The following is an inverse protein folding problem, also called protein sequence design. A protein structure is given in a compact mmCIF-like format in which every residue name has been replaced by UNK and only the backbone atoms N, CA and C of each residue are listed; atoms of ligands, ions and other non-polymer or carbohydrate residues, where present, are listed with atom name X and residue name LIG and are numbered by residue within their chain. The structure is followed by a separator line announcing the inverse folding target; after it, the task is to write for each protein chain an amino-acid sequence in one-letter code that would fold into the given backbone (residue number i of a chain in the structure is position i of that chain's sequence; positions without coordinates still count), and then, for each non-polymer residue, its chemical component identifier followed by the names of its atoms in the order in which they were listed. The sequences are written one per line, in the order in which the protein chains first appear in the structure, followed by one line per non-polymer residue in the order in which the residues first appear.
data_IF_267128629770
#
_entry.id   IF_267128629770
#
_cell.length_a   1.000
_cell.length_b   1.000
_cell.length_c   1.000
_cell.angle_alpha   90.00
_cell.angle_beta   90.00
_cell.angle_gamma   90.00
#
_symmetry.space_group_name_H-M   'P 1'
#
loop_
_entity.id
_entity.type
_entity.pdbx_description
1 polymer ?
#
# COMPACT_ATOMS: atom_id res chain seq x y z
N UNK A 1 -23.42 16.74 -9.03
CA UNK A 1 -22.28 17.37 -8.53
C UNK A 1 -21.73 16.18 -8.27
N UNK A 2 -20.57 15.74 -9.17
CA UNK A 2 -19.90 14.86 -9.26
C UNK A 2 -18.71 15.20 -8.11
N UNK A 3 -18.42 14.10 -7.32
CA UNK A 3 -17.85 14.61 -6.01
C UNK A 3 -15.95 13.92 -6.64
N UNK A 4 -15.54 14.54 -7.36
CA UNK A 4 -13.99 14.12 -7.62
C UNK A 4 -12.52 13.91 -6.98
N UNK A 5 -13.46 14.00 -5.48
CA UNK A 5 -12.39 13.25 -4.64
C UNK A 5 -11.80 11.89 -4.67
N UNK A 6 -10.65 11.60 -4.81
CA UNK A 6 -10.60 10.01 -5.07
C UNK A 6 -10.56 9.46 -3.69
N UNK A 7 -10.94 8.27 -3.38
CA UNK A 7 -11.68 7.64 -3.16
C UNK A 7 -10.52 6.87 -1.62
N UNK A 8 -10.96 7.38 -0.55
CA UNK A 8 -9.39 6.44 0.66
C UNK A 8 -10.56 5.64 1.56
N UNK A 9 -10.66 4.09 1.07
CA UNK A 9 -11.39 3.55 2.09
C UNK A 9 -10.42 2.82 3.47
N UNK A 10 -11.38 2.43 4.12
CA UNK A 10 -10.48 1.97 5.24
C UNK A 10 -11.20 0.60 5.69
N UNK A 11 -10.42 -0.72 5.84
CA UNK A 11 -10.57 -1.96 5.93
C UNK A 11 -10.00 -2.80 6.89
N UNK A 12 -9.83 -3.02 8.12
CA UNK A 12 -9.29 -3.80 8.46
C UNK A 12 -8.90 -5.22 8.28
N UNK A 13 -9.94 -5.61 7.37
CA UNK A 13 -10.01 -7.27 6.87
C UNK A 13 -8.65 -7.22 6.05
N UNK A 14 -8.69 -5.92 4.90
CA UNK A 14 -7.73 -5.75 3.72
C UNK A 14 -6.57 -5.75 4.65
N UNK A 15 -6.17 -4.76 5.54
CA UNK A 15 -4.78 -4.93 6.08
C UNK A 15 -4.44 -5.50 6.75
N UNK A 16 -5.10 -6.78 7.29
CA UNK A 16 -4.84 -8.23 7.16
C UNK A 16 -4.46 -8.88 6.36
N UNK A 17 -4.96 -9.05 5.20
CA UNK A 17 -4.84 -9.62 4.36
C UNK A 17 -3.51 -9.24 3.74
N UNK A 18 -3.04 -7.74 3.32
CA UNK A 18 -1.90 -7.66 3.02
C UNK A 18 -1.11 -7.81 4.11
N UNK A 19 -1.08 -7.77 5.18
CA UNK A 19 0.13 -7.67 6.35
C UNK A 19 0.19 -9.57 6.37
N UNK A 20 -0.43 -10.70 5.65
CA UNK A 20 -0.24 -12.17 5.76
C UNK A 20 0.44 -12.36 4.35
N UNK A 21 0.91 -11.40 3.64
CA UNK A 21 1.15 -11.89 2.30
C UNK A 21 3.07 -11.57 2.67
N UNK A 22 3.25 -12.10 1.72
CA UNK A 22 5.32 -12.45 1.72
C UNK A 22 5.71 -10.44 1.47
N UNK A 23 6.82 -10.46 2.13
CA UNK A 23 7.31 -9.19 2.07
C UNK A 23 7.83 -8.94 -0.02
N UNK A 24 7.06 -7.50 -0.67
CA UNK A 24 7.39 -7.47 -1.72
C UNK A 24 8.74 -7.45 -2.45
N UNK A 25 9.66 -7.09 -1.33
CA UNK A 25 11.12 -6.85 -1.55
C UNK A 25 11.83 -8.04 -1.54
N UNK A 26 11.92 -9.11 -0.74
CA UNK A 26 12.65 -9.65 0.01
C UNK A 26 11.76 -11.29 0.47
N UNK A 27 10.29 -11.42 0.45
CA UNK A 27 9.04 -12.76 0.43
C UNK A 27 9.64 -12.81 1.62
N UNK A 28 9.86 -12.55 2.64
CA UNK A 28 10.08 -12.53 4.11
C UNK A 28 8.76 -12.18 4.88
N UNK A 29 8.38 -13.34 6.30
CA UNK A 29 7.37 -12.95 6.75
C UNK A 29 7.35 -13.04 7.99
N UNK A 30 6.80 -12.23 9.47
CA UNK A 30 5.68 -11.70 8.95
C UNK A 30 6.07 -10.22 8.47
N UNK A 31 4.57 -9.55 8.01
CA UNK A 31 4.99 -8.56 6.89
C UNK A 31 3.65 -7.26 8.21
N UNK A 32 4.06 -6.13 7.81
CA UNK A 32 3.08 -5.11 7.95
C UNK A 32 2.60 -4.58 6.32
N UNK A 33 1.26 -4.38 6.87
CA UNK A 33 0.62 -3.25 5.65
C UNK A 33 1.32 -1.92 5.48
N UNK A 34 1.91 -1.72 4.41
CA UNK A 34 2.84 0.00 4.17
C UNK A 34 1.73 0.66 3.03
N UNK A 35 1.04 1.67 3.92
CA UNK A 35 0.28 2.75 2.96
C UNK A 35 0.77 3.09 2.12
N UNK A 36 0.67 3.31 0.45
CA UNK A 36 1.51 4.19 -0.30
C UNK A 36 1.45 5.80 -0.12
N UNK A 37 2.30 6.14 -0.21
CA UNK A 37 1.95 7.75 0.20
C UNK A 37 1.75 8.80 -1.56
N UNK A 38 2.33 7.96 -2.42
CA UNK A 38 2.79 8.72 -3.70
C UNK A 38 1.33 8.77 -4.43
N UNK A 39 0.24 7.73 -4.29
CA UNK A 39 -0.52 7.01 -5.17
C UNK A 39 -1.99 7.71 -5.28
N UNK A 40 -1.91 8.86 -3.87
CA UNK A 40 -2.72 9.64 -3.68
C UNK A 40 -2.61 11.40 -3.50
N UNK A 41 -3.26 12.56 -4.05
CA UNK A 41 -2.93 13.80 -3.63
C UNK A 41 -3.18 14.30 -2.37
N UNK A 42 -1.90 14.50 -1.76
CA UNK A 42 -1.33 14.91 0.08
C UNK A 42 -2.57 16.09 0.39
N UNK A 43 -2.53 16.09 1.72
CA UNK A 43 -3.38 17.58 2.04
C UNK A 43 -3.05 17.23 4.02
N UNK A 44 -2.74 18.23 4.66
CA UNK A 44 -2.94 18.06 5.78
C UNK A 44 -3.71 17.25 6.54
N UNK A 45 -3.47 16.17 7.13
CA UNK A 45 -4.20 15.07 8.23
C UNK A 45 -4.92 13.76 6.95
N UNK A 46 -4.44 14.02 5.70
CA UNK A 46 -5.16 12.91 5.06
C UNK A 46 -3.96 12.06 4.48
N UNK A 47 -4.51 10.66 5.03
CA UNK A 47 -3.85 9.77 4.77
C UNK A 47 -4.36 8.94 3.49
N UNK A 48 -3.61 8.20 2.39
CA UNK A 48 -3.95 6.73 1.70
C UNK A 48 -4.85 6.25 1.70
N UNK A 49 -6.15 6.03 1.21
CA UNK A 49 -6.65 4.89 1.42
C UNK A 49 -6.21 3.59 1.85
N UNK A 50 -6.88 2.70 2.49
CA UNK A 50 -6.16 1.32 2.58
C UNK A 50 -5.91 0.44 1.65
N UNK A 51 -6.76 0.71 0.45
CA UNK A 51 -6.88 -0.22 -1.07
C UNK A 51 -5.23 -0.20 -1.73
N UNK A 52 -4.41 1.47 -0.95
CA UNK A 52 -2.95 1.38 -1.57
C UNK A 52 -1.80 0.94 -0.39
N UNK A 53 -2.05 -0.06 -0.11
CA UNK A 53 -0.86 -0.48 0.74
C UNK A 53 -0.58 -2.50 0.18
N UNK A 54 1.19 -1.92 0.75
CA UNK A 54 1.51 -3.24 0.10
C UNK A 54 2.25 -4.24 1.43
N UNK A 55 2.72 -4.99 1.12
CA UNK A 55 3.27 -6.02 2.28
C UNK A 55 5.08 -5.66 2.49
N UNK A 56 4.92 -5.32 3.79
CA UNK A 56 6.52 -5.14 3.65
C UNK A 56 7.32 -5.82 5.18
N UNK A 57 8.43 -6.55 5.47
CA UNK A 57 8.80 -6.72 6.80
C UNK A 57 9.13 -5.56 7.73
N UNK A 58 9.58 -6.23 8.64
CA UNK A 58 10.20 -4.57 9.76
C UNK A 58 11.23 -4.16 9.31
N UNK A 59 12.19 -4.89 8.57
CA UNK A 59 13.01 -4.16 8.27
C UNK A 59 13.04 -3.10 6.79
N UNK A 60 12.62 -3.70 5.72
CA UNK A 60 12.31 -2.90 4.64
C UNK A 60 11.16 -1.98 4.83
N UNK A 61 10.08 -1.85 6.09
CA UNK A 61 9.06 -1.46 6.24
C UNK A 61 10.21 0.19 7.42
N UNK A 62 10.89 -0.39 7.79
CA UNK A 62 11.78 0.95 8.34
C UNK A 62 12.78 1.52 7.45
N UNK A 63 13.43 0.52 6.52
CA UNK A 63 14.48 1.20 5.77
C UNK A 63 13.64 2.36 4.58
N UNK A 64 12.56 1.70 4.37
CA UNK A 64 11.19 2.91 3.51
C UNK A 64 11.30 4.11 4.29
N UNK A 65 10.80 3.69 5.75
CA UNK A 65 10.42 5.42 6.23
C UNK A 65 12.10 6.26 6.30
N UNK A 66 12.90 5.44 6.91
CA UNK A 66 13.83 5.88 6.96
C UNK A 66 15.22 6.71 5.54
N UNK A 67 14.62 6.17 4.72
CA UNK A 67 15.20 6.39 3.53
C UNK A 67 13.86 8.04 3.00
N UNK A 68 12.74 8.19 3.48
CA UNK A 68 12.11 9.11 3.35
C UNK A 68 11.26 9.35 1.74
N UNK A 69 12.04 8.54 0.84
CA UNK A 69 11.22 9.08 -0.65
C UNK A 69 10.90 7.66 -1.19
N UNK A 70 9.83 7.33 -0.88
CA UNK A 70 8.96 6.06 -1.39
C UNK A 70 9.58 5.58 -3.07
N UNK A 71 9.21 6.57 -3.77
CA UNK A 71 9.49 6.24 -5.08
C UNK A 71 10.82 5.82 -5.70
N UNK A 72 11.67 6.66 -5.00
CA UNK A 72 13.37 6.33 -5.02
C UNK A 72 13.53 5.41 -4.24
N UNK A 73 13.32 4.85 -2.86
CA UNK A 73 13.35 3.54 -2.43
C UNK A 73 13.19 2.61 -3.29
N UNK A 74 11.86 1.96 -4.00
CA UNK A 74 10.98 1.31 -4.15
C UNK A 74 12.00 0.71 -5.54
N UNK A 75 12.41 2.43 -6.22
CA UNK A 75 12.97 2.15 -7.63
C UNK A 75 14.38 1.29 -7.25
N UNK A 76 15.28 2.31 -6.40
CA UNK A 76 16.58 1.21 -5.87
C UNK A 76 16.46 -0.15 -5.23
N UNK A 77 15.88 -0.44 -4.98
CA UNK A 77 15.15 -2.35 -4.70
C UNK A 77 14.78 -2.58 -5.88
N UNK A 78 14.53 -2.10 -7.18
CA UNK A 78 14.41 -2.89 -8.49
C UNK A 78 12.68 -2.94 -8.75
N UNK A 79 11.85 -2.14 -7.83
CA UNK A 79 10.49 -2.70 -7.30
C UNK A 79 9.51 -1.09 -8.05
N UNK A 80 9.81 -1.30 -9.40
CA UNK A 80 9.44 0.07 -9.92
C UNK A 80 7.62 -0.01 -10.29
N UNK A 81 6.70 -1.56 -9.90
CA UNK A 81 5.56 -1.76 -9.87
C UNK A 81 5.21 -1.57 -8.93
N UNK A 82 5.36 -0.97 -7.70
CA UNK A 82 4.72 -1.11 -6.16
C UNK A 82 3.54 -0.86 -5.94
N UNK A 83 2.84 0.32 -7.15
CA UNK A 83 1.35 0.48 -7.69
C UNK A 83 0.48 -0.43 -7.87
N UNK A 84 1.45 -0.80 -8.51
CA UNK A 84 0.40 -2.39 -9.37
C UNK A 84 0.46 -3.49 -8.26
N UNK A 85 1.61 -3.82 -7.31
CA UNK A 85 1.34 -4.45 -6.40
C UNK A 85 -0.26 -4.35 -5.45
N UNK A 86 -0.24 -3.12 -5.03
CA UNK A 86 -1.21 -2.67 -3.90
C UNK A 86 -2.75 -2.65 -4.94
N UNK A 87 -3.24 -2.39 -6.74
CA UNK A 87 -4.05 -2.83 -6.81
C UNK A 87 -4.33 -4.49 -7.21
N UNK A 88 -3.24 -4.91 -7.54
CA UNK A 88 -3.47 -6.73 -7.42
C UNK A 88 -3.73 -7.13 -5.98
N UNK A 89 -3.56 -6.48 -4.98
CA UNK A 89 -3.71 -7.20 -3.71
C UNK A 89 -5.30 -6.50 -3.27
N UNK A 90 -4.95 -5.03 -3.69
CA UNK A 90 -7.00 -4.87 -3.67
C UNK A 90 -7.68 -5.26 -4.38
N UNK A 91 -8.08 -5.85 -5.61
CA UNK A 91 -8.45 -6.67 -6.62
C UNK A 91 -8.64 -8.13 -5.28
N UNK A 92 -7.55 -8.76 -5.09
CA UNK A 92 -7.43 -10.02 -4.36
C UNK A 92 -8.47 -9.59 -3.00
N UNK A 93 -8.54 -8.76 -2.41
CA UNK A 93 -8.87 -8.08 -0.94
C UNK A 93 -10.09 -9.45 -0.52
N UNK A 94 -10.41 -9.77 0.77
CA UNK A 94 -11.26 -10.28 1.23
C UNK A 94 -12.77 -9.36 1.35
N UNK A 95 -12.58 -8.13 1.66
CA UNK A 95 -12.99 -6.68 1.66
C UNK A 95 -13.53 -6.68 0.08
N UNK A 96 -14.98 -6.71 0.23
CA UNK A 96 -15.84 -6.42 -1.50
C UNK A 96 -16.01 -5.07 -1.80
N UNK A 97 -15.59 -4.18 -0.77
CA UNK A 97 -15.82 -3.01 -0.96
C UNK A 97 -14.42 -2.06 -1.41
N UNK A 98 -13.11 -2.93 -1.23
CA UNK A 98 -12.12 -2.64 -1.72
C UNK A 98 -11.68 -2.97 -2.88
N UNK A 99 -12.21 -4.51 -3.24
CA UNK A 99 -12.34 -4.89 -4.72
C UNK A 99 -12.98 -4.00 -5.54
N UNK A 100 -13.83 -3.51 -5.03
CA UNK A 100 -14.49 -2.50 -6.40
C UNK A 100 -14.10 -1.12 -6.62
N UNK A 101 -12.19 -0.90 -6.51
CA UNK A 101 -12.02 0.49 -5.90
C UNK A 101 -10.86 1.20 -6.93
N UNK A 102 -10.28 -0.12 -8.01
CA UNK A 102 -8.89 -0.48 -8.81
C UNK A 102 -9.41 -1.28 -9.44
#
# INVERSE_FOLDING_TARGET
MINLRPLRLRSKPHLKFVAEQPCMICFAIPCQAHHLLTVQPKGRGLKAGDQWAVPLCSDHHRALHDNGNERAWFSSAGNWAFAMKAMELAKASPCAKVRGTV
#
